data_IF_227770418029
#
_entry.id   IF_227770418029
#
_cell.length_a   1.000
_cell.length_b   1.000
_cell.length_c   1.000
_cell.angle_alpha   90.00
_cell.angle_beta   90.00
_cell.angle_gamma   90.00
#
_symmetry.space_group_name_H-M   'P 1'
#
loop_
_entity.id
_entity.type
_entity.pdbx_description
1 polymer ?
#
# COMPACT_ATOMS: atom_id res chain seq x y z
N UNK A 1 8.81 12.03 -12.08
CA UNK A 1 9.63 11.45 -10.73
C UNK A 1 8.07 11.88 -9.36
N UNK A 2 7.72 10.35 -9.19
CA UNK A 2 6.21 11.07 -8.53
C UNK A 2 6.54 11.23 -6.97
N UNK A 3 6.31 12.40 -6.99
CA UNK A 3 6.26 13.45 -5.98
C UNK A 3 4.55 14.22 -5.76
N UNK A 4 3.78 14.05 -5.07
CA UNK A 4 3.10 15.00 -4.50
C UNK A 4 3.57 16.67 -5.02
N UNK A 5 2.48 17.14 -5.76
CA UNK A 5 3.20 18.33 -5.72
C UNK A 5 3.78 19.25 -5.04
N UNK A 6 3.22 18.86 -3.62
CA UNK A 6 3.70 19.27 -2.19
C UNK A 6 5.41 19.19 -1.62
N UNK A 7 5.98 18.17 -2.37
CA UNK A 7 7.37 17.35 -2.07
C UNK A 7 7.21 16.65 -0.82
N UNK A 8 6.05 16.28 -0.57
CA UNK A 8 5.89 15.82 0.80
C UNK A 8 5.69 13.98 0.47
N UNK A 9 5.65 13.04 1.24
CA UNK A 9 5.48 11.70 0.88
C UNK A 9 4.13 11.48 0.76
N UNK A 10 3.73 10.52 -0.31
CA UNK A 10 2.49 10.17 -0.83
C UNK A 10 2.56 8.86 -1.30
N UNK A 11 1.28 8.06 -1.17
CA UNK A 11 0.79 6.57 -1.11
C UNK A 11 -0.31 6.62 -2.03
N UNK A 12 0.02 6.33 -3.75
CA UNK A 12 -0.97 6.18 -4.22
C UNK A 12 -1.29 4.42 -4.03
N UNK A 13 -2.32 4.26 -4.03
CA UNK A 13 -2.74 2.83 -3.88
C UNK A 13 -4.00 2.08 -5.06
N UNK A 14 -3.38 1.25 -5.78
CA UNK A 14 -5.08 0.39 -6.32
C UNK A 14 -4.70 -0.64 -5.44
N UNK A 15 -6.30 -1.11 -5.40
CA UNK A 15 -7.28 -2.00 -4.91
C UNK A 15 -8.41 -2.77 -5.83
N UNK A 16 -8.37 -4.29 -5.70
CA UNK A 16 -9.53 -4.65 -5.95
C UNK A 16 -10.15 -6.07 -5.78
N UNK A 17 -11.35 -5.40 -5.22
CA UNK A 17 -12.17 -6.80 -4.68
C UNK A 17 -13.19 -7.60 -5.53
N UNK A 18 -13.05 -8.96 -5.35
CA UNK A 18 -13.69 -9.93 -5.96
C UNK A 18 -14.58 -10.84 -4.85
N UNK A 19 -15.77 -10.70 -5.03
CA UNK A 19 -17.06 -11.89 -4.41
C UNK A 19 -16.55 -13.02 -5.04
N UNK A 20 -16.55 -14.14 -4.72
CA UNK A 20 -16.63 -15.62 -4.63
C UNK A 20 -17.67 -16.19 -4.55
N UNK A 21 -18.38 -15.50 -2.63
CA UNK A 21 -19.65 -15.85 -2.84
C UNK A 21 -20.14 -14.72 -2.22
N UNK A 22 -21.77 -15.04 -1.86
CA UNK A 22 -22.39 -13.97 -1.04
C UNK A 22 -21.48 -13.41 0.40
N UNK A 23 -20.95 -14.32 0.98
CA UNK A 23 -19.92 -14.71 2.25
C UNK A 23 -18.87 -14.50 2.25
N UNK A 24 -18.32 -14.49 0.56
CA UNK A 24 -16.32 -15.17 0.38
C UNK A 24 -16.03 -13.75 -0.40
N UNK A 25 -14.81 -12.98 0.15
CA UNK A 25 -14.66 -11.84 -0.69
C UNK A 25 -12.89 -12.01 -0.59
N UNK A 26 -12.34 -12.01 -2.03
CA UNK A 26 -10.89 -11.83 -1.94
C UNK A 26 -10.75 -10.61 -2.49
N UNK A 27 -9.90 -9.59 -1.94
CA UNK A 27 -9.36 -8.78 -1.85
C UNK A 27 -7.71 -8.33 -2.26
N UNK A 28 -7.38 -7.65 -2.97
CA UNK A 28 -6.03 -7.39 -3.12
C UNK A 28 -5.92 -6.01 -3.29
N UNK A 29 -4.40 -5.59 -2.69
CA UNK A 29 -4.31 -4.34 -3.15
C UNK A 29 -2.93 -3.94 -3.30
N UNK A 30 -2.27 -3.17 -4.11
CA UNK A 30 -1.02 -2.66 -4.02
C UNK A 30 -0.75 -1.62 -4.11
N UNK A 31 0.20 -0.92 -3.63
CA UNK A 31 0.78 0.53 -3.25
C UNK A 31 2.19 0.79 -3.07
N UNK A 32 2.55 1.91 -3.83
CA UNK A 32 4.23 2.41 -3.98
C UNK A 32 3.87 3.70 -2.76
N UNK A 33 5.07 3.76 -2.19
CA UNK A 33 5.14 4.86 -1.33
C UNK A 33 6.55 5.45 -1.92
N UNK A 34 6.12 6.92 -1.81
CA UNK A 34 7.21 8.10 -2.76
C UNK A 34 7.68 8.71 -1.32
N UNK A 35 8.75 8.47 -0.61
CA UNK A 35 9.62 9.01 0.45
C UNK A 35 10.04 10.41 0.13
N UNK A 36 10.09 11.29 0.51
CA UNK A 36 10.72 12.55 0.66
C UNK A 36 12.34 12.20 1.71
N UNK A 37 13.12 12.84 1.04
CA UNK A 37 15.07 12.75 1.01
C UNK A 37 15.07 12.22 2.73
N UNK A 38 14.48 12.91 3.75
CA UNK A 38 14.31 12.81 4.94
C UNK A 38 13.30 11.44 5.85
N UNK A 39 12.68 11.15 4.78
CA UNK A 39 11.32 10.24 5.10
C UNK A 39 11.53 8.84 5.35
N UNK A 40 10.87 8.42 6.19
CA UNK A 40 11.26 7.18 6.30
C UNK A 40 9.91 6.21 6.34
N UNK A 41 9.13 6.27 5.60
CA UNK A 41 7.15 6.01 6.33
C UNK A 41 7.60 4.50 5.46
N UNK A 42 7.41 3.07 6.04
CA UNK A 42 6.89 2.15 5.65
C UNK A 42 5.69 1.37 5.21
N UNK A 43 5.59 0.91 3.79
CA UNK A 43 3.89 0.47 3.12
C UNK A 43 3.42 -0.33 4.28
N UNK A 44 4.45 -1.57 4.85
CA UNK A 44 3.69 -2.57 6.20
C UNK A 44 3.80 -2.44 7.20
N UNK A 45 3.13 -2.42 8.19
CA UNK A 45 2.82 -2.24 9.80
C UNK A 45 3.74 -2.59 10.34
N UNK A 46 4.67 -3.48 10.09
CA UNK A 46 5.65 -4.23 10.76
C UNK A 46 7.40 -4.09 9.56
N UNK A 47 7.08 -3.09 8.98
CA UNK A 47 8.18 -2.99 8.36
C UNK A 47 9.26 -1.53 8.36
N UNK A 48 10.45 -1.91 8.34
CA UNK A 48 11.42 -0.73 8.22
C UNK A 48 11.71 -0.25 6.95
N UNK A 49 12.07 1.25 6.54
CA UNK A 49 12.40 1.59 5.11
C UNK A 49 13.39 2.63 5.81
N UNK A 50 14.61 2.57 4.75
CA UNK A 50 15.99 3.69 4.56
C UNK A 50 15.36 4.99 5.04
N UNK A 51 15.92 6.04 5.12
CA UNK A 51 15.43 7.73 4.75
C UNK A 51 15.38 8.17 3.58
N UNK A 52 14.32 8.40 2.58
CA UNK A 52 14.66 8.51 1.61
C UNK A 52 14.65 7.41 0.26
N UNK A 53 14.22 5.92 0.72
CA UNK A 53 14.02 5.33 -0.02
C UNK A 53 12.41 4.59 0.10
N UNK A 54 11.83 4.54 -1.67
CA UNK A 54 10.66 4.60 -2.21
C UNK A 54 10.47 2.79 -1.75
N UNK A 55 9.35 2.09 -1.81
CA UNK A 55 8.96 1.41 -1.24
C UNK A 55 7.41 0.17 -1.85
N UNK A 56 7.94 -0.40 -2.68
CA UNK A 56 6.55 -1.02 -2.92
C UNK A 56 6.00 -2.36 -1.73
N UNK A 57 4.81 -2.16 -2.13
CA UNK A 57 4.20 -3.12 -0.94
C UNK A 57 2.56 -3.95 -2.12
N UNK A 58 2.05 -4.66 -1.45
CA UNK A 58 1.14 -5.98 -2.17
C UNK A 58 0.45 -6.73 -0.87
N UNK A 59 -0.88 -6.63 -0.93
CA UNK A 59 -1.34 -7.46 0.03
C UNK A 59 -2.65 -7.93 -0.94
N UNK A 60 -2.91 -9.37 -0.50
CA UNK A 60 -3.79 -10.10 -0.44
C UNK A 60 -4.67 -10.67 0.83
N UNK A 61 -5.45 -10.92 0.45
CA UNK A 61 -6.45 -11.84 1.67
C UNK A 61 -7.85 -12.17 1.03
N UNK A 62 -8.61 -12.80 2.48
CA UNK A 62 -9.68 -13.59 2.04
C UNK A 62 -10.50 -13.42 3.20
N UNK A 63 -11.68 -12.54 2.80
CA UNK A 63 -12.61 -12.41 4.27
C UNK A 63 -13.84 -13.63 4.08
N UNK A 64 -14.00 -14.74 5.07
CA UNK A 64 -15.43 -14.75 5.43
C UNK A 64 -16.45 -14.32 5.87
N UNK A 65 -17.79 -14.52 5.39
CA UNK A 65 -18.49 -13.79 6.36
C UNK A 65 -19.47 -14.81 7.07
N UNK A 66 -19.49 -15.50 8.45
CA UNK A 66 -20.35 -16.25 9.28
C UNK A 66 -22.05 -15.74 8.89
#
# INVERSE_FOLDING_TARGET
MAFDESGLPALPVAQHDHLLSKRTMVYTSVGYMFNSKLAANPVAVAGTVGAGMDQLGAMAGLQQKF
#
